data_IF_805320597813
#
_entry.id   IF_805320597813
#
_cell.length_a   1.000
_cell.length_b   1.000
_cell.length_c   1.000
_cell.angle_alpha   90.00
_cell.angle_beta   90.00
_cell.angle_gamma   90.00
#
_symmetry.space_group_name_H-M   'P 1'
#
loop_
_entity.id
_entity.type
_entity.pdbx_description
1 polymer ?
#
# COMPACT_ATOMS: atom_id res chain seq x y z
N UNK A 1 1.24 19.17 16.61
CA UNK A 1 0.34 18.30 17.14
C UNK A 1 0.72 18.30 18.83
N UNK A 2 -0.12 18.74 19.55
CA UNK A 2 0.24 18.74 21.15
C UNK A 2 -0.77 17.83 21.65
N UNK A 3 0.18 16.54 22.36
CA UNK A 3 -0.48 15.97 23.06
C UNK A 3 -1.05 16.34 24.82
N UNK A 4 -2.52 16.51 24.35
CA UNK A 4 -3.59 16.73 25.95
C UNK A 4 -3.94 15.58 26.99
N UNK A 5 -2.86 15.12 27.84
CA UNK A 5 -2.84 14.30 28.43
C UNK A 5 -4.03 14.45 29.75
N UNK A 6 -5.09 13.10 29.83
CA UNK A 6 -6.20 13.10 30.47
C UNK A 6 -6.81 14.09 30.34
N UNK A 7 -7.38 14.86 28.83
CA UNK A 7 -8.01 15.66 28.53
C UNK A 7 -9.16 14.72 27.51
N UNK A 8 -10.36 15.14 27.82
CA UNK A 8 -11.72 14.85 27.13
C UNK A 8 -11.29 15.58 25.38
N UNK A 9 -12.43 15.66 24.35
CA UNK A 9 -12.26 15.87 23.12
C UNK A 9 -12.69 17.37 23.42
N UNK A 10 -13.66 17.57 24.36
CA UNK A 10 -14.26 19.02 24.17
C UNK A 10 -12.67 20.06 24.95
N UNK A 11 -12.55 19.48 25.75
CA UNK A 11 -11.48 19.81 27.05
C UNK A 11 -9.83 20.01 25.94
N UNK A 12 -9.67 19.11 25.27
CA UNK A 12 -8.87 19.61 24.00
C UNK A 12 -8.41 20.09 22.86
N UNK A 13 -10.20 20.82 22.78
CA UNK A 13 -10.41 21.81 21.62
C UNK A 13 -10.40 22.94 21.99
N UNK A 14 -10.50 23.04 23.33
CA UNK A 14 -10.99 24.60 24.15
C UNK A 14 -9.23 25.27 23.86
N UNK A 15 -8.58 24.06 24.67
CA UNK A 15 -7.12 24.52 24.67
C UNK A 15 -6.23 24.52 23.75
N UNK A 16 -6.96 23.90 22.65
CA UNK A 16 -6.23 24.77 21.03
C UNK A 16 -6.57 25.57 21.08
N UNK A 17 -7.93 26.41 20.93
CA UNK A 17 -8.59 27.67 20.46
C UNK A 17 -7.04 28.62 21.18
N UNK A 18 -7.70 28.72 22.89
CA UNK A 18 -6.79 29.47 23.41
C UNK A 18 -5.09 29.17 23.41
N UNK A 19 -4.77 27.82 22.79
CA UNK A 19 -3.21 28.32 22.79
C UNK A 19 -2.89 28.87 21.35
N UNK A 20 -4.04 28.95 20.63
CA UNK A 20 -3.54 29.20 19.27
C UNK A 20 -3.99 31.04 19.06
N UNK A 21 -4.81 31.39 20.01
CA UNK A 21 -4.84 32.78 19.99
C UNK A 21 -3.64 33.70 20.60
N UNK A 22 -3.33 32.84 22.16
CA UNK A 22 -1.82 33.44 22.81
C UNK A 22 -0.68 32.90 21.64
N UNK A 23 -0.48 32.16 20.91
CA UNK A 23 0.76 32.19 20.51
C UNK A 23 0.51 33.20 19.50
N UNK A 24 -0.30 33.23 18.69
CA UNK A 24 -0.49 34.35 17.64
C UNK A 24 -0.15 35.75 17.35
N UNK A 25 -0.32 36.34 19.46
CA UNK A 25 -0.04 37.20 19.62
C UNK A 25 1.56 37.61 19.45
N UNK A 26 2.29 35.94 19.60
CA UNK A 26 3.34 36.45 19.68
C UNK A 26 4.14 36.78 18.61
N UNK A 27 3.46 37.08 17.33
CA UNK A 27 4.17 37.07 16.01
C UNK A 27 3.54 38.14 15.47
N UNK A 28 4.42 39.05 14.39
CA UNK A 28 3.28 40.03 13.62
C UNK A 28 2.13 39.69 12.80
N UNK A 29 1.26 40.83 12.90
CA UNK A 29 0.25 40.68 12.28
C UNK A 29 0.72 40.76 10.65
N UNK A 30 0.52 39.87 9.57
CA UNK A 30 -0.95 38.73 9.41
C UNK A 30 -0.43 37.81 9.72
N UNK A 31 0.29 37.09 10.72
CA UNK A 31 0.83 35.42 11.12
C UNK A 31 0.08 34.98 12.10
N UNK A 32 -1.02 34.23 12.16
CA UNK A 32 -1.83 33.75 12.65
C UNK A 32 -1.93 32.39 12.79
N UNK A 33 -1.93 31.86 14.05
CA UNK A 33 -2.18 30.65 14.23
C UNK A 33 -3.49 30.11 14.59
N UNK A 34 -4.31 28.93 14.23
CA UNK A 34 -5.50 28.75 14.20
C UNK A 34 -5.21 27.41 14.44
N UNK A 35 -6.26 26.78 15.58
CA UNK A 35 -6.86 25.60 15.76
C UNK A 35 -7.78 24.83 14.78
N UNK A 36 -7.27 23.53 14.63
CA UNK A 36 -7.96 23.12 12.93
C UNK A 36 -8.93 21.71 13.75
N UNK A 37 -8.16 21.04 14.23
CA UNK A 37 -8.66 19.59 14.69
C UNK A 37 -8.17 18.82 16.27
N UNK A 38 -8.92 18.18 16.93
CA UNK A 38 -8.72 17.21 17.40
C UNK A 38 -8.39 15.39 17.06
N UNK A 39 -7.43 15.07 17.56
CA UNK A 39 -7.30 13.28 17.12
C UNK A 39 -7.50 12.71 18.03
N UNK A 40 -8.41 11.43 18.33
CA UNK A 40 -8.76 10.91 19.42
C UNK A 40 -9.39 9.47 19.07
N UNK A 41 -9.09 8.29 18.76
CA UNK A 41 -7.91 8.02 18.89
C UNK A 41 -7.04 8.00 17.98
N UNK A 42 -5.67 8.18 18.05
CA UNK A 42 -4.59 8.40 17.11
C UNK A 42 -3.14 7.20 17.36
N UNK A 43 -2.81 7.09 15.93
CA UNK A 43 -2.30 6.03 15.83
C UNK A 43 -0.93 6.46 15.17
N UNK A 44 0.23 7.14 15.37
CA UNK A 44 1.27 7.38 14.69
C UNK A 44 2.26 6.12 14.49
N UNK A 45 2.50 5.81 13.09
CA UNK A 45 3.02 4.75 12.78
C UNK A 45 4.72 5.67 11.94
N UNK A 46 4.86 6.89 12.18
CA UNK A 46 5.92 7.60 11.68
C UNK A 46 6.05 8.98 11.05
N UNK A 47 7.10 9.43 10.46
CA UNK A 47 7.18 10.80 10.04
C UNK A 47 6.50 11.01 8.55
N UNK A 48 5.27 11.51 8.50
CA UNK A 48 4.25 11.91 7.50
C UNK A 48 3.37 10.46 7.50
N UNK A 49 3.06 9.73 7.97
CA UNK A 49 2.42 8.16 8.18
C UNK A 49 1.85 8.27 9.69
N UNK A 50 0.36 8.64 9.90
CA UNK A 50 -0.31 8.38 10.76
C UNK A 50 -1.66 8.30 10.60
N UNK A 51 -2.88 7.58 11.62
CA UNK A 51 -4.23 7.81 11.54
C UNK A 51 -4.76 7.96 12.72
N UNK A 52 -5.77 8.78 12.90
CA UNK A 52 -6.95 8.78 13.89
C UNK A 52 -8.04 9.30 13.68
N UNK A 53 -9.08 9.31 14.53
CA UNK A 53 -10.59 9.84 14.29
C UNK A 53 -10.27 11.66 14.44
N UNK A 54 -10.90 12.04 13.41
CA UNK A 54 -10.75 13.48 13.55
C UNK A 54 -12.07 14.26 13.74
N UNK A 55 -11.57 15.00 14.93
CA UNK A 55 -12.43 15.86 15.13
C UNK A 55 -12.63 17.08 15.23
N UNK A 56 -13.41 17.88 14.36
CA UNK A 56 -12.89 19.47 13.73
C UNK A 56 -14.06 20.33 14.83
N UNK A 57 -15.41 20.23 14.69
CA UNK A 57 -16.18 20.57 15.30
C UNK A 57 -17.14 20.71 16.59
N UNK A 58 -17.22 19.24 16.23
CA UNK A 58 -18.54 18.48 17.58
C UNK A 58 -17.37 17.42 18.29
N UNK A 59 -17.48 17.76 19.89
CA UNK A 59 -16.38 16.64 19.88
C UNK A 59 -16.92 15.33 20.66
N UNK A 60 -18.11 15.29 20.44
CA UNK A 60 -19.17 13.85 20.68
C UNK A 60 -18.74 12.85 19.81
N UNK A 61 -18.81 13.29 18.58
CA UNK A 61 -18.79 12.56 17.25
C UNK A 61 -17.65 12.88 15.77
N UNK A 62 -16.97 12.12 16.09
CA UNK A 62 -15.55 12.38 14.78
C UNK A 62 -16.52 12.58 13.23
N UNK A 63 -15.77 13.80 12.61
CA UNK A 63 -15.86 13.56 11.23
C UNK A 63 -15.53 12.62 10.39
N UNK A 64 -14.56 12.10 10.37
CA UNK A 64 -13.84 10.97 9.79
C UNK A 64 -12.50 9.89 10.39
N UNK A 65 -12.32 9.05 10.08
CA UNK A 65 -10.94 8.58 10.05
C UNK A 65 -9.81 8.89 9.42
N UNK A 66 -8.81 9.95 9.31
CA UNK A 66 -8.34 11.03 8.70
C UNK A 66 -7.23 9.89 8.81
N UNK A 67 -6.69 9.30 7.46
CA UNK A 67 -5.34 8.22 6.53
C UNK A 67 -4.34 9.71 6.38
N UNK A 68 -2.82 9.70 6.73
CA UNK A 68 -2.42 10.03 6.26
C UNK A 68 -1.01 9.10 5.45
N UNK A 69 -0.67 9.24 4.44
CA UNK A 69 0.81 8.92 3.76
C UNK A 69 0.73 7.12 4.58
N UNK A 70 -0.31 6.51 5.20
CA UNK A 70 -0.21 5.02 5.20
C UNK A 70 -0.18 4.24 3.76
N UNK A 71 0.24 3.45 3.77
CA UNK A 71 0.37 2.71 2.20
C UNK A 71 -1.26 2.37 1.77
N UNK A 72 -1.89 2.35 2.30
CA UNK A 72 -4.16 2.12 2.07
C UNK A 72 -4.08 3.40 1.08
N UNK A 73 -3.82 4.54 1.03
CA UNK A 73 -3.41 6.06 0.43
C UNK A 73 -3.24 6.14 -0.38
N UNK A 74 -2.02 5.10 -0.67
CA UNK A 74 -0.85 5.16 -1.87
C UNK A 74 -1.68 4.69 -3.39
N UNK A 75 -1.27 5.17 -4.22
CA UNK A 75 -2.08 4.38 -5.59
C UNK A 75 -1.11 3.81 -6.12
N UNK A 76 0.21 2.97 -5.53
CA UNK A 76 0.54 1.40 -5.75
C UNK A 76 0.09 0.56 -4.97
N UNK A 77 -0.65 0.92 -3.92
CA UNK A 77 -0.99 -0.41 -3.17
C UNK A 77 -2.44 -1.01 -4.21
N UNK A 78 -2.41 -2.24 -3.77
CA UNK A 78 -3.53 -3.36 -4.19
C UNK A 78 -4.80 -2.51 -3.67
N UNK A 79 -6.14 -2.78 -4.32
CA UNK A 79 -7.40 -2.34 -3.46
C UNK A 79 -7.37 -3.02 -2.49
N UNK A 80 -7.18 -4.71 -2.77
CA UNK A 80 -7.34 -5.67 -1.73
C UNK A 80 -6.57 -5.39 -0.24
N UNK A 81 -4.87 -4.92 -0.73
CA UNK A 81 -4.12 -4.55 0.69
C UNK A 81 -5.27 -2.91 1.05
N UNK A 82 -5.32 -2.10 0.30
CA UNK A 82 -6.21 -0.89 0.77
C UNK A 82 -7.67 -1.32 1.64
N UNK A 83 -8.38 -2.54 0.96
CA UNK A 83 -9.54 -2.32 1.54
C UNK A 83 -9.52 -2.97 2.81
N UNK A 84 -8.60 -4.39 3.48
CA UNK A 84 -8.32 -5.19 4.32
C UNK A 84 -7.72 -4.43 5.35
N UNK A 85 -6.63 -3.13 5.17
CA UNK A 85 -6.21 -2.41 6.30
C UNK A 85 -6.76 -1.19 6.20
N UNK A 86 -7.48 -1.03 5.43
CA UNK A 86 -8.97 0.02 6.11
C UNK A 86 -9.87 -0.23 7.18
N UNK A 87 -10.35 -1.37 7.09
CA UNK A 87 -11.56 -2.55 7.29
C UNK A 87 -10.72 -2.70 8.38
N UNK A 88 -9.16 -2.87 9.17
CA UNK A 88 -8.61 -3.12 10.23
C UNK A 88 -8.91 -1.67 11.09
N UNK A 89 -8.47 -0.63 10.45
CA UNK A 89 -8.20 0.51 10.71
C UNK A 89 -9.83 0.84 11.87
N UNK A 90 -10.29 0.57 11.08
CA UNK A 90 -12.05 0.56 11.41
C UNK A 90 -12.71 -0.04 12.66
N UNK A 91 -11.68 -0.89 13.02
CA UNK A 91 -11.87 -2.20 14.04
C UNK A 91 -11.17 -1.39 14.96
N UNK A 92 -9.68 -1.49 14.75
CA UNK A 92 -9.02 -0.60 16.16
C UNK A 92 -9.73 0.60 16.32
N UNK A 93 -9.82 2.05 15.54
CA UNK A 93 -10.19 3.33 15.67
C UNK A 93 -11.60 3.13 16.20
N UNK A 94 -12.46 3.24 15.54
CA UNK A 94 -13.87 3.14 15.69
C UNK A 94 -15.22 2.14 17.06
N UNK A 95 -14.61 1.04 16.97
CA UNK A 95 -14.88 0.05 17.48
C UNK A 95 -13.96 -0.28 18.84
N UNK A 96 -12.55 -0.15 18.84
CA UNK A 96 -11.55 -0.16 20.00
C UNK A 96 -11.42 -1.69 20.03
N UNK A 97 -11.59 -2.41 19.09
CA UNK A 97 -11.43 -3.63 19.50
C UNK A 97 -9.89 -4.67 18.17
N UNK A 98 -9.22 -4.61 18.97
CA UNK A 98 -7.99 -4.91 18.52
C UNK A 98 -8.03 -6.44 18.33
N UNK A 99 -8.12 -7.32 19.05
CA UNK A 99 -8.28 -9.04 18.80
C UNK A 99 -9.34 -8.98 17.60
N UNK A 100 -10.35 -8.50 17.18
CA UNK A 100 -11.11 -8.46 16.03
C UNK A 100 -10.50 -7.96 14.82
N UNK A 101 -9.77 -7.15 14.96
CA UNK A 101 -8.64 -6.32 14.07
C UNK A 101 -7.45 -7.19 13.74
N UNK A 102 -7.30 -8.02 14.31
CA UNK A 102 -6.14 -9.08 14.25
C UNK A 102 -6.72 -10.10 13.83
N UNK A 103 -7.77 -10.65 13.89
CA UNK A 103 -8.63 -11.84 13.51
C UNK A 103 -8.97 -11.93 11.89
N UNK A 104 -9.25 -10.14 11.34
CA UNK A 104 -9.49 -9.65 10.06
C UNK A 104 -8.04 -9.97 9.23
N UNK A 105 -7.07 -9.65 10.14
CA UNK A 105 -5.92 -9.56 8.99
C UNK A 105 -5.34 -11.23 9.15
N UNK A 106 -5.98 -12.15 9.83
CA UNK A 106 -5.38 -13.77 9.90
C UNK A 106 -6.09 -14.06 8.75
N UNK A 107 -7.59 -13.74 8.88
CA UNK A 107 -8.41 -14.31 7.83
C UNK A 107 -8.39 -13.58 6.29
N UNK A 108 -7.75 -12.57 6.28
CA UNK A 108 -7.21 -11.78 4.85
C UNK A 108 -5.90 -12.55 4.77
N UNK A 109 -4.92 -12.85 5.27
CA UNK A 109 -3.29 -13.72 4.90
C UNK A 109 -4.02 -14.93 4.12
N UNK A 110 -4.72 -15.71 5.00
CA UNK A 110 -5.53 -17.07 5.07
C UNK A 110 -6.31 -17.21 3.47
N UNK A 111 -6.93 -16.15 3.04
CA UNK A 111 -7.99 -15.90 1.78
C UNK A 111 -6.98 -15.69 0.73
N UNK A 112 -6.19 -14.59 0.95
CA UNK A 112 -4.95 -14.51 -0.25
C UNK A 112 -4.44 -15.59 -0.45
N UNK A 113 -3.83 -16.90 0.46
CA UNK A 113 -3.18 -17.77 0.24
C UNK A 113 -3.38 -18.47 -0.25
N UNK A 114 -4.79 -19.04 -0.35
CA UNK A 114 -5.74 -19.95 -0.65
C UNK A 114 -6.39 -19.26 -1.96
N UNK A 115 -6.02 -18.00 -2.57
CA UNK A 115 -6.08 -17.74 -3.69
C UNK A 115 -7.83 -17.14 -3.88
N UNK A 116 -8.78 -16.65 -2.81
CA UNK A 116 -9.87 -16.40 -2.59
C UNK A 116 -9.76 -14.74 -2.77
N UNK A 117 -8.75 -13.83 -3.13
CA UNK A 117 -8.73 -12.53 -3.32
C UNK A 117 -9.17 -12.68 -5.04
N UNK A 118 -9.75 -11.70 -5.63
CA UNK A 118 -10.18 -11.50 -6.94
C UNK A 118 -9.23 -10.94 -7.52
N UNK A 119 -8.72 -11.38 -9.07
CA UNK A 119 -7.90 -10.65 -9.59
C UNK A 119 -7.54 -8.95 -9.98
N UNK A 120 -9.07 -9.08 -9.83
CA UNK A 120 -9.30 -7.55 -9.93
C UNK A 120 -8.74 -6.50 -9.11
N UNK A 121 -8.82 -7.06 -7.80
CA UNK A 121 -8.46 -6.46 -6.52
C UNK A 121 -6.75 -6.82 -6.63
N UNK A 122 -6.27 -7.42 -7.13
CA UNK A 122 -4.29 -7.32 -7.39
C UNK A 122 -4.06 -6.56 -8.38
N UNK A 123 -4.48 -6.16 -8.89
CA UNK A 123 -3.75 -5.20 -10.07
C UNK A 123 -3.49 -4.17 -9.61
N UNK A 124 -1.67 -4.13 -10.13
CA UNK A 124 -0.77 -2.90 -9.60
C UNK A 124 -0.53 -1.94 -10.64
N UNK A 125 -0.25 -0.52 -10.20
CA UNK A 125 0.07 0.65 -11.73
C UNK A 125 1.21 0.90 -11.13
N UNK A 126 1.65 1.82 -11.76
CA UNK A 126 2.81 2.21 -12.51
C UNK A 126 2.93 2.89 -13.10
N UNK A 127 3.31 4.25 -13.30
CA UNK A 127 3.57 5.31 -14.61
C UNK A 127 4.79 4.99 -15.00
N UNK A 128 4.82 4.85 -16.68
CA UNK A 128 5.80 5.11 -17.50
C UNK A 128 6.31 6.36 -17.68
N UNK A 129 7.28 6.42 -16.35
CA UNK A 129 8.12 7.84 -15.97
C UNK A 129 9.35 8.76 -17.49
N UNK A 130 9.65 7.34 -17.86
CA UNK A 130 10.84 7.78 -18.51
C UNK A 130 10.90 6.82 -19.70
N UNK A 131 11.78 7.02 -20.80
CA UNK A 131 12.19 6.28 -21.98
C UNK A 131 13.19 5.45 -22.06
N UNK A 132 13.99 5.42 -20.84
CA UNK A 132 15.20 4.36 -20.47
C UNK A 132 15.16 4.58 -19.02
N UNK A 133 15.18 2.97 -18.49
CA UNK A 133 15.76 2.36 -17.10
C UNK A 133 16.92 1.75 -17.62
N UNK A 134 17.29 2.06 -16.24
CA UNK A 134 18.72 0.91 -15.47
C UNK A 134 18.48 -0.39 -15.68
N UNK A 135 17.47 -0.86 -15.14
CA UNK A 135 16.46 -2.32 -14.62
C UNK A 135 15.54 -2.62 -15.24
N UNK A 136 15.43 -3.95 -15.27
CA UNK A 136 14.11 -4.10 -15.57
C UNK A 136 12.86 -3.87 -14.36
N UNK A 137 11.80 -3.16 -14.75
CA UNK A 137 10.93 -2.91 -14.18
C UNK A 137 9.50 -3.84 -14.66
N UNK A 138 8.54 -4.14 -13.87
CA UNK A 138 7.44 -5.09 -13.92
C UNK A 138 6.25 -4.19 -14.80
N UNK A 139 6.38 -3.09 -14.74
CA UNK A 139 5.40 -2.60 -16.07
C UNK A 139 6.00 -2.36 -16.99
N UNK A 140 7.20 -2.22 -17.23
CA UNK A 140 7.55 -1.96 -18.40
C UNK A 140 8.03 -3.77 -19.32
N UNK A 141 8.01 -4.74 -18.62
CA UNK A 141 7.71 -5.68 -19.11
C UNK A 141 6.44 -6.19 -19.68
N UNK A 142 5.44 -5.82 -19.16
CA UNK A 142 4.06 -6.13 -19.39
C UNK A 142 4.01 -5.03 -20.71
N UNK A 143 4.71 -4.00 -21.38
CA UNK A 143 4.32 -3.35 -22.28
C UNK A 143 5.57 -3.65 -23.28
N UNK A 144 6.74 -4.30 -23.04
CA UNK A 144 7.38 -4.90 -23.91
C UNK A 144 5.90 -6.27 -24.60
N UNK A 145 6.05 -7.00 -23.60
CA UNK A 145 5.05 -8.09 -23.81
C UNK A 145 3.92 -7.71 -24.86
N UNK A 146 3.23 -6.46 -24.42
CA UNK A 146 2.26 -6.29 -25.33
C UNK A 146 1.94 -5.94 -26.64
N UNK A 147 3.06 -4.63 -26.92
CA UNK A 147 3.80 -4.81 -28.23
C UNK A 147 4.42 -6.55 -28.84
N UNK A 148 5.21 -7.47 -28.16
CA UNK A 148 5.16 -8.68 -28.47
C UNK A 148 4.04 -9.11 -29.31
N UNK A 149 2.69 -8.95 -28.44
CA UNK A 149 1.75 -9.53 -29.54
C UNK A 149 0.95 -8.32 -30.19
N UNK A 150 1.45 -7.52 -31.10
CA UNK A 150 0.88 -6.56 -31.78
C UNK A 150 0.10 -5.54 -31.14
N UNK A 151 0.53 -5.62 -29.57
CA UNK A 151 -0.35 -4.49 -29.21
C UNK A 151 0.19 -2.98 -29.23
N UNK A 152 -0.19 -2.02 -29.16
CA UNK A 152 0.63 -0.48 -28.96
C UNK A 152 1.06 -0.45 -27.60
N UNK A 153 2.51 0.60 -28.25
CA UNK A 153 3.51 1.12 -27.22
C UNK A 153 3.05 1.40 -26.23
N UNK A 154 3.01 2.27 -24.86
CA UNK A 154 2.07 2.54 -24.09
C UNK A 154 3.43 4.01 -24.03
N UNK A 155 2.68 5.06 -24.28
CA UNK A 155 3.12 6.50 -23.79
C UNK A 155 3.47 7.01 -22.94
N UNK A 156 4.68 7.80 -23.00
CA UNK A 156 5.52 8.47 -21.68
C UNK A 156 4.16 9.19 -20.54
N UNK A 157 4.28 8.80 -19.44
CA UNK A 157 2.92 9.32 -18.34
C UNK A 157 1.94 8.04 -18.06
N UNK A 158 1.52 7.78 -19.14
CA UNK A 158 0.70 6.08 -18.96
C UNK A 158 0.60 5.40 -17.92
N UNK A 159 -0.10 5.55 -17.05
CA UNK A 159 -0.38 4.20 -16.43
C UNK A 159 -0.68 2.64 -16.73
N UNK A 160 0.38 1.79 -16.55
CA UNK A 160 0.50 0.62 -16.88
C UNK A 160 -0.02 -0.28 -15.70
N UNK A 161 -1.23 -0.99 -15.74
CA UNK A 161 -1.91 -1.86 -14.91
C UNK A 161 -0.96 -3.44 -15.26
N UNK A 162 -0.43 -3.83 -14.37
CA UNK A 162 -0.30 -4.92 -14.15
C UNK A 162 -0.62 -6.11 -12.92
N UNK A 163 -0.42 -7.08 -13.08
CA UNK A 163 -0.64 -8.47 -11.99
C UNK A 163 0.95 -8.92 -11.66
N UNK A 164 1.35 -9.89 -11.10
CA UNK A 164 2.54 -10.42 -10.50
C UNK A 164 1.62 -12.17 -10.65
N UNK A 165 2.51 -12.66 -11.84
CA UNK A 165 1.96 -14.23 -12.41
C UNK A 165 3.39 -14.86 -11.46
N UNK A 166 2.92 -16.23 -11.14
CA UNK A 166 3.58 -17.30 -10.08
C UNK A 166 4.65 -17.44 -11.33
N UNK A 167 4.74 -17.58 -12.65
CA UNK A 167 5.59 -18.26 -13.78
C UNK A 167 5.65 -17.06 -14.63
N UNK A 168 6.76 -17.37 -15.00
CA UNK A 168 7.13 -16.47 -16.15
C UNK A 168 6.93 -16.85 -17.32
N UNK A 169 5.53 -16.34 -18.26
CA UNK A 169 5.20 -16.51 -19.60
C UNK A 169 5.93 -16.11 -20.43
N UNK A 170 6.79 -16.60 -21.35
CA UNK A 170 7.01 -16.64 -22.35
C UNK A 170 7.39 -17.49 -23.49
N UNK A 171 6.49 -17.09 -24.71
CA UNK A 171 7.36 -17.72 -25.74
C UNK A 171 8.12 -17.55 -26.28
N UNK A 172 9.52 -18.59 -25.94
CA UNK A 172 11.21 -18.19 -26.39
C UNK A 172 11.09 -17.19 -27.41
N UNK A 173 10.91 -17.89 -28.75
CA UNK A 173 11.11 -17.44 -30.02
C UNK A 173 10.99 -15.93 -30.34
N UNK A 174 10.28 -15.20 -29.49
CA UNK A 174 9.77 -13.72 -30.01
C UNK A 174 10.17 -12.86 -29.05
N UNK A 175 10.78 -13.67 -27.78
CA UNK A 175 12.11 -12.68 -27.42
C UNK A 175 12.87 -12.31 -27.84
N UNK A 176 13.74 -13.57 -28.99
CA UNK A 176 14.95 -13.55 -29.53
C UNK A 176 14.83 -12.54 -30.39
N UNK A 177 14.16 -12.43 -31.16
CA UNK A 177 13.71 -11.35 -32.32
C UNK A 177 13.59 -10.05 -31.86
N UNK A 178 13.44 -9.44 -30.49
CA UNK A 178 13.20 -8.16 -29.83
C UNK A 178 14.31 -7.99 -29.58
N UNK A 179 15.48 -9.20 -29.15
CA UNK A 179 17.19 -8.24 -28.74
C UNK A 179 17.20 -7.43 -29.89
N UNK A 180 17.47 -7.28 -30.93
CA UNK A 180 18.00 -6.29 -32.10
C UNK A 180 17.83 -4.77 -31.57
N UNK A 181 16.96 -4.06 -31.03
CA UNK A 181 16.86 -2.61 -31.31
C UNK A 181 16.84 -2.11 -29.88
N UNK A 182 16.98 -3.27 -28.63
CA UNK A 182 16.83 -2.61 -27.83
C UNK A 182 17.77 -3.14 -26.58
N UNK A 183 19.09 -3.41 -26.23
CA UNK A 183 19.66 -4.38 -25.76
C UNK A 183 19.50 -4.09 -23.99
N UNK A 184 18.77 -4.52 -23.64
CA UNK A 184 19.17 -5.08 -22.33
C UNK A 184 19.82 -6.21 -21.91
N UNK A 185 21.34 -5.43 -21.92
CA UNK A 185 21.92 -6.90 -21.66
C UNK A 185 21.74 -7.67 -20.57
N UNK A 186 21.20 -9.15 -20.63
CA UNK A 186 20.94 -9.89 -19.99
C UNK A 186 22.75 -11.16 -20.09
N UNK A 187 23.38 -10.65 -19.39
CA UNK A 187 24.71 -11.60 -19.18
C UNK A 187 24.44 -13.26 -20.04
N UNK A 188 24.78 -13.52 -20.46
CA UNK A 188 24.56 -15.20 -21.12
C UNK A 188 25.57 -15.99 -20.33
N UNK A 189 24.65 -16.58 -19.22
CA UNK A 189 25.46 -17.60 -18.22
C UNK A 189 24.30 -18.01 -16.96
N UNK A 190 23.64 -17.43 -16.48
CA UNK A 190 23.46 -17.70 -15.44
C UNK A 190 21.41 -18.04 -15.26
N UNK A 191 20.94 -18.72 -15.95
CA UNK A 191 19.14 -19.10 -16.15
C UNK A 191 18.43 -18.78 -14.70
N UNK A 192 18.93 -19.05 -13.60
CA UNK A 192 18.47 -19.18 -12.43
C UNK A 192 18.27 -17.48 -11.51
N UNK A 193 19.08 -16.88 -11.71
CA UNK A 193 19.09 -15.45 -11.26
C UNK A 193 17.91 -14.68 -11.85
N UNK A 194 17.97 -14.36 -13.45
CA UNK A 194 17.01 -13.76 -14.24
C UNK A 194 15.41 -14.12 -13.98
N UNK A 195 14.89 -15.37 -14.02
CA UNK A 195 13.71 -16.09 -13.91
C UNK A 195 13.39 -15.39 -11.96
N UNK A 196 14.06 -14.71 -11.39
CA UNK A 196 13.96 -14.89 -9.66
C UNK A 196 13.51 -12.89 -10.01
N UNK A 197 14.13 -12.22 -10.91
CA UNK A 197 13.26 -11.11 -10.88
C UNK A 197 11.79 -10.99 -11.25
N UNK A 198 10.99 -10.73 -9.86
CA UNK A 198 9.66 -10.63 -9.87
C UNK A 198 9.13 -9.77 -11.18
N UNK A 199 9.80 -8.78 -12.08
CA UNK A 199 9.35 -7.55 -12.99
C UNK A 199 9.22 -8.55 -14.22
N UNK A 200 9.78 -10.04 -14.70
CA UNK A 200 9.37 -10.98 -15.76
C UNK A 200 8.13 -11.06 -15.56
N UNK A 201 7.81 -11.68 -14.32
CA UNK A 201 6.52 -11.97 -13.87
C UNK A 201 5.13 -11.61 -14.01
N UNK A 202 5.43 -10.23 -14.25
CA UNK A 202 4.63 -8.96 -14.43
C UNK A 202 3.53 -9.15 -15.89
N UNK A 203 2.63 -9.34 -15.68
CA UNK A 203 1.39 -9.42 -17.43
C UNK A 203 0.78 -8.62 -17.01
N UNK A 204 -0.21 -8.46 -18.33
CA UNK A 204 -1.64 -8.13 -18.37
C UNK A 204 -2.56 -8.53 -17.80
N UNK A 205 -3.13 -7.71 -16.83
CA UNK A 205 -4.41 -8.46 -16.33
C UNK A 205 -5.73 -9.04 -17.06
N UNK A 206 -5.68 -8.26 -18.37
CA UNK A 206 -6.55 -9.03 -19.54
C UNK A 206 -6.21 -10.06 -20.05
N UNK A 207 -4.98 -10.23 -20.46
CA UNK A 207 -4.16 -11.16 -20.41
C UNK A 207 -4.06 -12.53 -19.48
N UNK A 208 -4.17 -11.98 -18.58
CA UNK A 208 -4.07 -13.54 -17.09
C UNK A 208 -5.63 -13.86 -17.51
N UNK A 209 -6.43 -13.00 -17.71
CA UNK A 209 -8.11 -13.64 -17.61
C UNK A 209 -8.19 -14.43 -18.55
N UNK A 210 -7.67 -14.01 -19.57
CA UNK A 210 -7.82 -14.30 -20.92
C UNK A 210 -7.25 -15.84 -20.80
N UNK A 211 -6.01 -15.98 -20.81
CA UNK A 211 -4.97 -17.53 -21.05
C UNK A 211 -5.33 -18.35 -20.08
N UNK A 212 -6.00 -17.83 -18.35
CA UNK A 212 -6.05 -18.08 -17.36
C UNK A 212 -4.38 -18.46 -16.35
N UNK A 213 -3.66 -17.42 -16.65
CA UNK A 213 -2.54 -17.56 -15.86
C UNK A 213 -2.64 -17.83 -14.26
N UNK A 214 -1.95 -18.25 -13.40
CA UNK A 214 -1.88 -18.52 -11.70
C UNK A 214 -1.43 -16.87 -11.86
N UNK A 215 -1.92 -16.73 -10.39
CA UNK A 215 -1.88 -15.67 -9.71
C UNK A 215 -0.39 -15.50 -8.78
N UNK A 216 0.51 -15.00 -8.19
CA UNK A 216 1.45 -15.23 -7.18
C UNK A 216 1.23 -14.64 -5.68
N UNK A 217 -0.10 -14.95 -5.87
CA UNK A 217 -0.36 -14.87 -3.79
C UNK A 217 0.27 -14.73 -2.61
N UNK A 218 1.68 -15.56 -2.86
CA UNK A 218 2.27 -15.53 -1.72
C UNK A 218 3.08 -13.94 -2.10
N UNK A 219 3.66 -13.59 -3.16
CA UNK A 219 4.30 -12.49 -3.23
C UNK A 219 3.46 -11.52 -2.81
N UNK A 220 2.04 -11.12 -3.12
CA UNK A 220 1.22 -9.92 -2.99
C UNK A 220 0.67 -9.98 -1.26
N UNK A 221 1.35 -11.53 -0.15
CA UNK A 221 0.83 -11.42 1.02
C UNK A 221 2.24 -10.85 1.47
N UNK A 222 3.65 -11.16 1.38
CA UNK A 222 4.69 -11.18 1.72
C UNK A 222 4.92 -9.89 1.69
N UNK A 223 4.92 -9.32 -0.16
CA UNK A 223 5.22 -7.77 -0.28
C UNK A 223 4.61 -6.79 -0.24
N UNK A 224 3.25 -7.18 -0.57
CA UNK A 224 1.93 -5.99 -0.32
C UNK A 224 1.43 -6.25 0.88
N UNK A 225 0.64 -7.18 1.37
CA UNK A 225 0.18 -6.86 2.74
C UNK A 225 0.90 -7.21 3.96
N UNK A 226 1.89 -7.73 3.97
CA UNK A 226 2.77 -8.17 5.38
C UNK A 226 3.55 -6.34 6.22
N UNK A 227 3.69 -5.91 5.06
CA UNK A 227 4.58 -4.42 5.68
C UNK A 227 3.61 -3.39 6.17
N UNK A 228 2.31 -2.98 5.51
CA UNK A 228 1.14 -2.33 6.13
C UNK A 228 0.56 -2.68 7.28
N UNK A 229 0.53 -4.58 7.41
CA UNK A 229 -0.19 -4.79 8.57
C UNK A 229 0.70 -4.31 9.99
N UNK A 230 2.24 -4.78 9.88
CA UNK A 230 2.83 -4.64 10.87
C UNK A 230 3.14 -3.42 11.02
N UNK A 231 3.21 -2.68 10.24
CA UNK A 231 2.99 -1.05 10.19
C UNK A 231 2.30 -0.52 11.10
N UNK A 232 0.83 -0.96 11.18
CA UNK A 232 -0.60 -0.63 11.68
C UNK A 232 -0.50 -1.37 13.02
N UNK A 233 -0.28 -2.75 13.06
CA UNK A 233 -0.27 -3.22 14.23
C UNK A 233 1.10 -3.02 15.37
N UNK A 234 2.26 -2.76 14.90
CA UNK A 234 3.01 -2.63 15.94
C UNK A 234 2.75 -1.60 16.68
N UNK A 235 2.82 -0.22 16.81
CA UNK A 235 1.88 0.50 17.69
C UNK A 235 1.18 0.21 18.40
N UNK A 236 -0.01 -0.64 18.13
CA UNK A 236 -1.10 -1.08 18.95
C UNK A 236 -0.83 -2.36 20.07
N UNK A 237 -0.07 -3.07 19.03
CA UNK A 237 0.34 -4.31 20.35
C UNK A 237 1.80 -4.44 20.62
N UNK A 238 2.49 -3.79 20.81
CA UNK A 238 3.52 -3.11 21.71
C UNK A 238 4.83 -3.74 20.78
N UNK A 239 4.87 -3.93 19.29
CA UNK A 239 6.20 -3.91 18.26
C UNK A 239 5.95 -4.90 17.12
N UNK A 240 6.34 -4.30 16.20
CA UNK A 240 6.25 -5.44 14.60
C UNK A 240 6.19 -6.92 14.97
N UNK A 241 7.28 -7.23 15.88
CA UNK A 241 7.58 -8.76 16.52
C UNK A 241 6.14 -9.35 17.37
N UNK A 242 5.82 -9.20 18.23
CA UNK A 242 4.63 -9.22 18.60
C UNK A 242 3.12 -9.21 17.32
N UNK A 243 2.69 -8.29 16.79
CA UNK A 243 2.28 -7.71 15.88
C UNK A 243 2.45 -9.30 14.69
N UNK A 244 3.71 -9.45 14.27
CA UNK A 244 3.95 -10.52 13.23
C UNK A 244 3.74 -12.39 13.82
N UNK A 245 3.56 -12.55 15.36
CA UNK A 245 3.79 -13.32 15.69
C UNK A 245 2.26 -13.83 16.07
N UNK A 246 0.77 -12.52 16.48
CA UNK A 246 -0.53 -12.85 16.53
C UNK A 246 -1.09 -12.92 15.15
N UNK A 247 -0.43 -12.24 13.84
CA UNK A 247 -1.09 -12.26 12.47
C UNK A 247 -0.78 -13.99 11.71
N UNK A 248 0.29 -13.73 12.01
CA UNK A 248 1.19 -15.37 11.31
C UNK A 248 1.81 -16.14 12.26
N UNK A 249 0.60 -16.78 13.02
CA UNK A 249 1.23 -17.84 13.94
C UNK A 249 2.36 -18.79 13.24
N UNK A 250 3.61 -18.90 13.71
CA UNK A 250 4.16 -20.35 13.16
C UNK A 250 3.31 -21.58 14.14
N UNK A 251 3.05 -22.47 12.59
CA UNK A 251 2.66 -24.04 13.71
C UNK A 251 3.57 -24.15 13.80
N UNK A 252 3.84 -24.69 15.19
CA UNK A 252 4.74 -25.73 15.69
C UNK A 252 4.07 -26.83 15.04
#
# INVERSE_FOLDING_TARGET
MILCRGKTVAEAMNMGEILAERISDLFPHPIRLEFEKVYRPFILVGKKRYVGAMYSANPESHDKIDIKGLDTVRRNCTLYVSRITKDCIKDIIEKGNIDAAVERARKAVDDLLSGGADAAELILYRTHAKKKYKSAQAHLCVVDKRIARGGEPAKVCDRIPYVICKEWVTDEEELQKQRKDRPHEFAEGENRAVQRKVAYRAEDPDYVKEKGLSIDYAYYECKQLKRPLLRLFGPVLGGEKKAASKIWPTNN
#
